data_IF_500837305391
#
_entry.id   IF_500837305391
#
_cell.length_a   1.000
_cell.length_b   1.000
_cell.length_c   1.000
_cell.angle_alpha   90.00
_cell.angle_beta   90.00
_cell.angle_gamma   90.00
#
_symmetry.space_group_name_H-M   'P 1'
#
loop_
_entity.id
_entity.type
_entity.pdbx_description
1 polymer ?
#
# COMPACT_ATOMS: atom_id res chain seq x y z
N UNK A 1 14.13 27.52 -15.99
CA UNK A 1 13.75 27.86 -17.51
C UNK A 1 12.39 26.48 -17.48
N UNK A 2 11.12 27.21 -17.53
CA UNK A 2 9.80 26.68 -17.19
C UNK A 2 9.67 25.70 -18.14
N UNK A 3 9.72 24.13 -18.21
CA UNK A 3 8.91 23.11 -18.94
C UNK A 3 7.76 23.26 -18.90
N UNK A 4 6.90 23.43 -20.12
CA UNK A 4 5.12 23.53 -19.94
C UNK A 4 5.30 22.50 -20.64
N UNK A 5 5.30 21.38 -19.95
CA UNK A 5 4.82 20.11 -20.98
C UNK A 5 3.72 19.56 -20.29
N UNK A 6 2.75 19.49 -21.31
CA UNK A 6 1.64 19.56 -21.48
C UNK A 6 0.93 18.27 -20.79
N UNK A 7 0.85 18.00 -19.47
CA UNK A 7 0.55 16.69 -19.05
C UNK A 7 -1.29 16.22 -19.18
N UNK A 8 -2.06 16.99 -19.88
CA UNK A 8 -3.33 17.00 -20.13
C UNK A 8 -3.94 15.89 -20.70
N UNK A 9 -3.11 15.06 -21.33
CA UNK A 9 -3.64 13.63 -20.95
C UNK A 9 -3.49 12.83 -20.30
N UNK A 10 -4.03 12.49 -19.52
CA UNK A 10 -4.41 11.15 -18.90
C UNK A 10 -5.12 10.05 -19.63
N UNK A 11 -3.98 8.98 -19.86
CA UNK A 11 -4.49 7.79 -20.02
C UNK A 11 -5.71 7.51 -19.78
N UNK A 12 -6.29 7.37 -18.95
CA UNK A 12 -7.77 7.46 -17.90
C UNK A 12 -7.93 7.76 -16.91
N UNK A 13 -8.96 8.60 -17.69
CA UNK A 13 -10.20 8.90 -16.42
C UNK A 13 -10.25 8.49 -14.98
N UNK A 14 -10.80 9.71 -14.43
CA UNK A 14 -10.82 8.77 -13.11
C UNK A 14 -11.88 7.69 -12.81
N UNK A 15 -11.01 6.59 -12.38
CA UNK A 15 -11.99 5.08 -13.13
C UNK A 15 -13.28 4.79 -11.77
N UNK A 16 -12.69 5.37 -10.80
CA UNK A 16 -13.26 5.20 -9.51
C UNK A 16 -14.16 6.09 -8.83
N UNK A 17 -14.65 7.14 -9.74
CA UNK A 17 -15.30 8.50 -9.27
C UNK A 17 -16.42 8.28 -9.98
N UNK A 18 -17.76 8.92 -9.21
CA UNK A 18 -18.56 9.47 -10.08
C UNK A 18 -19.26 10.81 -9.97
N UNK A 19 -19.88 11.50 -10.23
CA UNK A 19 -20.40 13.21 -10.51
C UNK A 19 -21.73 12.91 -10.90
N UNK A 20 -22.26 13.27 -9.56
CA UNK A 20 -23.72 13.78 -9.06
C UNK A 20 -23.50 15.02 -8.54
N UNK A 21 -24.45 15.97 -8.88
CA UNK A 21 -25.36 17.12 -8.20
C UNK A 21 -24.02 18.22 -8.19
N UNK A 22 -22.86 18.22 -8.98
CA UNK A 22 -21.96 18.98 -8.39
C UNK A 22 -20.61 18.37 -7.54
N UNK A 23 -21.84 17.34 -6.96
CA UNK A 23 -20.67 16.26 -6.08
C UNK A 23 -19.83 15.63 -6.38
N UNK A 24 -18.74 14.53 -5.60
CA UNK A 24 -18.16 13.38 -6.54
C UNK A 24 -17.66 12.76 -5.75
N UNK A 25 -18.51 11.41 -5.96
CA UNK A 25 -18.45 10.19 -4.82
C UNK A 25 -16.87 9.45 -5.43
N UNK A 26 -16.27 9.15 -4.49
CA UNK A 26 -15.02 8.31 -4.92
C UNK A 26 -15.38 7.01 -4.07
N UNK A 27 -15.51 5.57 -5.27
CA UNK A 27 -15.65 4.34 -4.35
C UNK A 27 -14.22 3.59 -4.94
N UNK A 28 -13.01 4.21 -4.42
CA UNK A 28 -11.72 3.26 -4.23
C UNK A 28 -11.36 2.56 -3.36
N UNK A 29 -11.84 3.05 -2.06
CA UNK A 29 -11.59 2.73 -0.61
C UNK A 29 -13.25 2.47 0.15
N UNK A 30 -12.79 1.84 1.31
CA UNK A 30 -13.79 2.16 2.49
C UNK A 30 -14.23 3.61 2.88
N UNK A 31 -13.42 4.11 2.62
CA UNK A 31 -14.18 5.44 2.96
C UNK A 31 -15.18 6.35 2.02
N UNK A 32 -15.58 5.57 1.06
CA UNK A 32 -16.35 6.37 -0.02
C UNK A 32 -17.22 7.73 -0.26
N UNK A 33 -15.63 8.45 -0.07
CA UNK A 33 -16.18 10.28 0.24
C UNK A 33 -16.66 10.64 -0.55
N UNK A 34 -17.45 11.53 -0.31
CA UNK A 34 -18.40 12.18 -0.67
C UNK A 34 -17.63 13.59 -1.09
N UNK A 35 -17.06 14.35 -2.30
CA UNK A 35 -16.33 15.09 -2.05
C UNK A 35 -16.88 16.94 -3.05
N UNK A 36 -17.09 17.57 -2.28
CA UNK A 36 -17.71 18.85 -2.54
C UNK A 36 -16.69 19.46 -3.26
N UNK A 37 -16.97 20.37 -4.41
CA UNK A 37 -16.37 21.30 -5.38
C UNK A 37 -15.02 22.21 -4.49
N UNK A 38 -14.07 22.05 -4.92
CA UNK A 38 -12.79 22.52 -4.54
C UNK A 38 -12.22 21.62 -3.20
N UNK A 39 -13.38 20.73 -3.11
CA UNK A 39 -12.33 19.84 -1.89
C UNK A 39 -11.23 17.98 -2.34
N UNK A 40 -10.88 17.84 -1.55
CA UNK A 40 -9.88 16.34 -2.00
C UNK A 40 -10.98 15.49 -0.88
N UNK A 41 -11.21 13.94 -1.28
CA UNK A 41 -11.57 13.05 -0.43
C UNK A 41 -10.32 13.18 0.90
N UNK A 42 -10.49 12.37 1.87
CA UNK A 42 -9.64 11.57 3.28
C UNK A 42 -7.74 11.34 2.26
N UNK A 43 -7.61 11.04 1.30
CA UNK A 43 -6.49 10.66 0.89
C UNK A 43 -5.89 11.27 0.48
N UNK A 44 -6.31 12.53 -0.04
CA UNK A 44 -5.49 14.47 -0.04
C UNK A 44 -5.11 14.28 -2.15
N UNK A 45 -5.42 13.13 -2.74
CA UNK A 45 -4.99 13.10 -3.43
C UNK A 45 -5.97 12.80 -4.76
N UNK A 46 -7.14 12.97 -4.80
CA UNK A 46 -8.34 12.51 -5.38
C UNK A 46 -9.55 13.35 -4.95
N UNK A 47 -9.97 14.33 -5.78
CA UNK A 47 -10.83 15.78 -6.03
C UNK A 47 -11.91 15.92 -6.68
N UNK A 48 -12.42 16.87 -6.34
CA UNK A 48 -13.58 17.57 -7.21
C UNK A 48 -13.25 18.75 -7.53
N UNK A 49 -13.50 19.14 -8.78
CA UNK A 49 -13.17 20.52 -9.55
C UNK A 49 -14.78 21.09 -9.72
N UNK A 50 -14.71 21.90 -9.75
CA UNK A 50 -16.35 23.03 -10.37
C UNK A 50 -17.05 21.34 -10.94
N UNK A 51 -17.57 19.73 -10.03
CA UNK A 51 -18.41 19.10 -10.21
C UNK A 51 -17.89 18.23 -11.01
N UNK A 52 -16.40 18.20 -11.21
CA UNK A 52 -15.70 17.37 -12.02
C UNK A 52 -14.71 16.61 -10.86
N UNK A 53 -14.76 15.21 -11.19
CA UNK A 53 -13.34 14.54 -10.58
C UNK A 53 -12.19 14.62 -11.05
N UNK A 54 -11.36 14.77 -10.30
CA UNK A 54 -9.84 14.61 -10.73
C UNK A 54 -9.00 14.46 -10.09
N UNK A 55 -7.86 13.86 -10.76
CA UNK A 55 -6.58 12.93 -9.90
C UNK A 55 -5.34 14.11 -10.09
N UNK A 56 -5.11 15.17 -9.71
CA UNK A 56 -4.09 15.90 -10.07
C UNK A 56 -2.34 15.73 -9.61
N UNK A 57 -2.66 14.68 -8.83
CA UNK A 57 -1.67 13.38 -8.63
C UNK A 57 -1.29 12.20 -9.43
N UNK A 58 -1.58 12.26 -10.60
CA UNK A 58 -1.40 11.36 -11.65
C UNK A 58 -0.26 11.42 -12.13
N UNK A 59 0.93 10.27 -12.37
CA UNK A 59 2.30 10.61 -12.49
C UNK A 59 2.90 11.49 -11.62
N UNK A 60 2.56 11.84 -10.43
CA UNK A 60 3.43 12.58 -9.29
C UNK A 60 4.19 11.26 -8.50
N UNK A 61 5.48 11.47 -8.33
CA UNK A 61 6.50 10.32 -7.79
C UNK A 61 7.42 11.41 -6.93
N UNK A 62 7.16 10.98 -5.46
CA UNK A 62 7.69 11.57 -4.04
C UNK A 62 9.19 10.98 -4.00
N UNK A 63 9.38 9.81 -4.20
CA UNK A 63 10.64 8.80 -3.94
C UNK A 63 10.72 7.66 -5.26
N UNK A 64 12.14 8.02 -5.80
CA UNK A 64 12.03 6.72 -6.45
C UNK A 64 13.79 6.32 -5.81
N UNK A 65 13.67 4.85 -5.82
CA UNK A 65 15.11 3.96 -5.00
C UNK A 65 15.21 2.92 -5.59
N UNK A 66 16.05 2.19 -5.92
CA UNK A 66 16.70 0.88 -6.17
C UNK A 66 16.83 0.33 -5.07
N UNK A 67 16.03 -0.96 -4.31
CA UNK A 67 16.41 -1.46 -2.79
C UNK A 67 16.76 -2.98 -3.09
N UNK A 68 16.88 -3.73 -2.49
CA UNK A 68 17.15 -5.08 -2.31
C UNK A 68 15.15 -5.30 -1.96
N UNK A 69 14.79 -6.57 -2.75
CA UNK A 69 13.34 -6.68 -2.40
C UNK A 69 12.87 -7.33 -1.19
N UNK A 70 13.70 -7.48 -0.77
CA UNK A 70 13.66 -8.01 1.23
C UNK A 70 13.32 -6.48 1.70
N UNK A 71 13.67 -5.35 1.46
CA UNK A 71 13.16 -4.10 2.10
C UNK A 71 11.76 -3.80 1.55
N UNK A 72 10.98 -4.63 1.11
CA UNK A 72 9.78 -4.62 0.73
C UNK A 72 8.57 -5.85 1.28
N UNK A 73 9.27 -6.22 2.30
CA UNK A 73 9.01 -7.52 3.14
C UNK A 73 8.63 -8.51 2.23
N UNK A 74 8.96 -8.95 0.80
CA UNK A 74 9.03 -10.08 0.06
C UNK A 74 10.26 -11.27 0.38
N UNK A 75 10.51 -12.29 0.88
CA UNK A 75 11.34 -13.20 0.72
C UNK A 75 11.27 -14.15 -0.08
N UNK A 76 9.95 -14.31 -0.52
CA UNK A 76 9.53 -15.90 -1.33
C UNK A 76 9.61 -15.57 -2.41
N UNK A 77 9.57 -14.07 -2.85
CA UNK A 77 9.81 -13.64 -4.71
C UNK A 77 10.23 -13.09 -4.77
N UNK A 78 10.96 -13.46 -6.33
CA UNK A 78 12.40 -13.28 -6.07
C UNK A 78 13.68 -12.68 -5.52
N UNK A 79 13.80 -13.56 -4.46
CA UNK A 79 15.00 -13.29 -3.65
C UNK A 79 16.03 -12.95 -3.87
N UNK A 80 16.76 -12.16 -3.02
CA UNK A 80 18.35 -11.59 -3.70
C UNK A 80 18.39 -10.80 -4.78
N UNK A 81 16.98 -10.15 -5.26
CA UNK A 81 17.03 -9.43 -6.20
C UNK A 81 17.20 -7.68 -5.91
N UNK A 82 16.89 -7.15 -6.77
CA UNK A 82 17.38 -5.47 -6.75
C UNK A 82 16.24 -4.93 -7.27
N UNK A 83 14.75 -4.28 -6.59
CA UNK A 83 13.69 -3.79 -7.10
C UNK A 83 13.82 -1.85 -7.38
N UNK A 84 13.01 -1.92 -8.12
CA UNK A 84 12.82 -0.47 -8.44
C UNK A 84 12.10 0.18 -8.09
N UNK A 85 11.81 0.75 -7.24
CA UNK A 85 10.79 1.88 -5.84
C UNK A 85 10.28 3.00 -6.06
N UNK A 86 9.02 3.21 -6.39
CA UNK A 86 8.07 4.16 -6.60
C UNK A 86 7.41 4.77 -5.18
N UNK A 87 7.54 5.67 -4.89
CA UNK A 87 6.97 6.75 -3.71
C UNK A 87 5.95 7.10 -3.80
N UNK A 88 4.47 7.76 -3.77
CA UNK A 88 4.15 8.42 -3.92
C UNK A 88 3.87 9.59 -2.24
N UNK A 89 2.59 9.99 -3.25
CA UNK A 89 1.99 11.21 -1.96
C UNK A 89 0.70 10.86 -1.47
N UNK A 90 0.31 10.90 -0.07
CA UNK A 90 -1.04 10.85 0.17
C UNK A 90 -1.17 9.26 0.75
N UNK A 91 -2.37 9.15 1.37
CA UNK A 91 -2.96 7.78 2.20
C UNK A 91 -4.25 8.14 2.40
N UNK A 92 -5.27 6.88 2.59
CA UNK A 92 -6.35 6.35 2.71
C UNK A 92 -6.44 6.28 4.20
N UNK A 93 -5.45 6.13 5.18
CA UNK A 93 -4.91 5.96 6.35
C UNK A 93 -5.00 6.67 7.33
N UNK A 94 -4.04 6.64 8.43
CA UNK A 94 -4.30 8.13 9.52
C UNK A 94 -3.21 7.09 10.27
N UNK A 95 -2.60 6.32 10.28
CA UNK A 95 -1.92 5.57 11.64
C UNK A 95 -1.00 6.98 12.20
N UNK A 96 -0.68 6.72 13.34
CA UNK A 96 -0.34 7.54 13.86
C UNK A 96 1.14 7.37 14.38
N UNK A 97 1.45 5.98 14.02
CA UNK A 97 2.80 5.71 14.11
C UNK A 97 3.44 5.56 12.74
N UNK A 98 2.93 5.90 11.65
CA UNK A 98 3.75 6.48 10.00
C UNK A 98 4.90 6.50 9.70
N UNK A 99 5.47 5.74 9.72
CA UNK A 99 7.17 5.86 9.61
C UNK A 99 7.59 6.97 7.97
N UNK A 100 6.66 6.98 7.48
CA UNK A 100 6.91 7.83 6.10
C UNK A 100 5.20 9.27 6.08
N UNK A 101 4.80 9.41 7.44
CA UNK A 101 3.97 10.29 7.82
C UNK A 101 4.71 11.98 6.68
N UNK A 102 5.26 12.13 6.48
CA UNK A 102 5.81 13.45 5.94
C UNK A 102 5.37 13.26 4.07
N UNK A 103 5.20 12.05 3.60
CA UNK A 103 5.16 11.47 2.40
C UNK A 103 3.13 11.32 2.47
N UNK A 104 2.73 10.56 3.18
CA UNK A 104 1.69 9.78 3.70
C UNK A 104 0.32 10.79 3.92
N UNK A 105 0.64 11.47 4.81
CA UNK A 105 -0.16 12.67 5.34
C UNK A 105 0.43 13.70 5.68
N UNK A 106 0.58 14.25 3.97
CA UNK A 106 1.17 15.45 3.38
C UNK A 106 1.22 15.20 2.00
N UNK A 107 0.42 16.47 0.98
CA UNK A 107 0.31 16.46 -0.22
C UNK A 107 1.27 17.70 -0.80
N UNK A 108 1.44 18.31 0.01
CA UNK A 108 2.76 19.52 -0.68
C UNK A 108 4.25 19.16 -0.21
N UNK A 109 4.90 18.13 -1.29
CA UNK A 109 6.21 17.56 -1.01
C UNK A 109 6.63 17.98 -1.76
N UNK A 110 8.16 17.88 -2.47
CA UNK A 110 8.98 17.48 -3.29
C UNK A 110 8.34 16.57 -4.28
N UNK A 111 8.87 16.53 -5.49
CA UNK A 111 8.23 14.79 -6.06
C UNK A 111 8.75 15.53 -7.57
N UNK A 112 8.59 14.16 -8.46
CA UNK A 112 8.98 14.35 -9.75
C UNK A 112 7.36 14.02 -10.96
N UNK A 113 6.99 14.69 -11.74
CA UNK A 113 5.92 14.21 -12.50
C UNK A 113 6.99 13.02 -13.80
N UNK A 114 6.32 11.89 -13.38
CA UNK A 114 7.02 10.61 -14.31
C UNK A 114 5.83 10.29 -15.24
N UNK A 115 6.01 10.12 -16.42
CA UNK A 115 4.67 9.06 -17.50
C UNK A 115 5.16 7.14 -17.35
N UNK A 116 4.39 6.71 -17.04
CA UNK A 116 4.64 5.33 -17.52
C UNK A 116 5.68 4.69 -17.71
N UNK A 117 6.31 5.28 -19.38
CA UNK A 117 7.41 4.59 -19.66
C UNK A 117 8.71 5.46 -19.23
N UNK A 118 8.61 6.40 -18.76
CA UNK A 118 9.74 6.87 -18.26
C UNK A 118 10.07 5.93 -16.55
N UNK A 119 8.93 5.33 -16.08
CA UNK A 119 9.14 4.75 -15.20
C UNK A 119 9.80 2.88 -15.68
N UNK A 120 9.35 2.75 -16.89
CA UNK A 120 9.58 1.35 -17.62
C UNK A 120 11.51 1.73 -18.01
N UNK A 121 11.84 2.82 -18.91
CA UNK A 121 12.91 3.34 -19.04
C UNK A 121 14.08 2.99 -17.76
N UNK A 122 13.86 3.43 -16.50
CA UNK A 122 14.58 3.51 -15.30
C UNK A 122 14.32 2.24 -14.40
N UNK A 123 13.62 0.77 -14.91
CA UNK A 123 14.15 -0.05 -14.12
C UNK A 123 14.74 -1.08 -15.46
N UNK A 124 14.97 -0.62 -16.59
CA UNK A 124 15.71 -1.59 -17.35
C UNK A 124 17.24 -0.58 -17.40
N UNK A 125 17.20 0.33 -17.05
CA UNK A 125 18.58 1.13 -16.96
C UNK A 125 19.18 0.66 -15.43
N UNK A 126 18.38 0.39 -14.59
CA UNK A 126 18.70 -0.38 -13.02
C UNK A 126 18.90 -1.90 -13.63
N UNK A 127 18.70 -2.38 -14.36
CA UNK A 127 18.60 -3.94 -14.44
C UNK A 127 18.12 -4.46 -13.67
N UNK A 128 16.60 -4.07 -13.18
CA UNK A 128 15.59 -4.18 -12.02
C UNK A 128 14.21 -4.88 -13.05
N UNK A 129 14.42 -6.41 -12.34
CA UNK A 129 13.46 -7.62 -12.93
C UNK A 129 12.19 -7.04 -12.49
N UNK A 130 11.77 -6.37 -11.11
CA UNK A 130 10.73 -5.82 -11.00
C UNK A 130 10.34 -4.43 -10.60
N UNK A 131 9.31 -3.84 -10.38
CA UNK A 131 9.06 -2.62 -10.15
C UNK A 131 7.75 -2.72 -8.79
N UNK A 132 8.45 -1.74 -7.75
CA UNK A 132 7.38 -1.92 -6.45
C UNK A 132 6.75 -0.56 -6.71
N UNK A 133 5.65 -0.37 -6.12
CA UNK A 133 4.69 0.55 -5.98
C UNK A 133 4.40 0.34 -4.49
N UNK A 134 4.46 1.63 -3.36
CA UNK A 134 5.00 1.59 -2.08
C UNK A 134 5.47 2.95 -1.65
N UNK A 135 5.62 2.88 0.07
CA UNK A 135 6.41 4.17 0.58
C UNK A 135 5.11 4.57 1.11
N UNK A 136 4.00 5.06 0.43
CA UNK A 136 2.67 5.58 0.99
C UNK A 136 1.47 4.70 0.98
N UNK A 137 0.60 5.05 0.06
CA UNK A 137 -0.29 4.11 -0.41
C UNK A 137 -0.81 4.10 -1.61
N UNK A 138 0.00 3.16 -2.57
CA UNK A 138 -0.19 3.46 -4.17
C UNK A 138 -1.45 3.20 -4.91
N UNK A 139 -2.63 1.86 -3.74
CA UNK A 139 -3.74 1.92 -4.32
C UNK A 139 -5.04 3.52 -4.04
N UNK A 140 -4.48 4.73 -4.11
CA UNK A 140 -5.21 6.05 -3.97
C UNK A 140 -4.61 6.29 -5.53
N UNK A 141 -3.46 6.09 -6.24
CA UNK A 141 -3.37 6.24 -7.37
C UNK A 141 -3.52 5.15 -8.34
N UNK A 142 -4.72 4.44 -8.08
CA UNK A 142 -5.12 3.58 -9.14
C UNK A 142 -5.03 3.91 -10.65
N UNK A 143 -5.10 4.98 -11.18
CA UNK A 143 -5.15 4.94 -12.75
C UNK A 143 -4.23 4.96 -13.24
N UNK A 144 -2.83 5.90 -12.09
CA UNK A 144 -1.77 5.76 -12.75
C UNK A 144 -0.94 4.39 -12.40
N UNK A 145 -1.21 3.54 -11.69
CA UNK A 145 -0.79 2.36 -11.47
C UNK A 145 -1.28 1.48 -12.45
N UNK A 146 -2.48 1.11 -12.85
CA UNK A 146 -3.12 0.21 -13.99
C UNK A 146 -1.88 0.82 -15.17
N UNK A 147 -1.77 2.02 -15.33
CA UNK A 147 -1.03 2.74 -16.36
C UNK A 147 0.31 2.08 -16.93
N UNK A 148 1.48 2.11 -15.37
CA UNK A 148 2.36 1.76 -15.52
C UNK A 148 2.67 0.55 -15.14
N UNK A 149 1.64 -0.77 -14.51
CA UNK A 149 1.72 -1.90 -14.72
C UNK A 149 1.34 -2.86 -15.84
N UNK A 150 0.42 -1.80 -16.75
CA UNK A 150 0.46 -2.86 -17.93
C UNK A 150 1.23 -2.92 -18.74
N UNK A 151 2.02 -1.56 -19.16
CA UNK A 151 2.94 -0.96 -19.55
C UNK A 151 4.56 -1.94 -19.19
N UNK A 152 4.41 -1.92 -17.74
CA UNK A 152 5.62 -2.67 -16.59
C UNK A 152 5.48 -4.15 -17.69
N UNK A 153 4.41 -4.80 -17.35
CA UNK A 153 4.07 -6.29 -17.75
C UNK A 153 4.70 -6.58 -19.35
N UNK A 154 4.10 -5.38 -20.53
CA UNK A 154 4.42 -5.78 -21.66
C UNK A 154 5.79 -5.92 -21.60
N UNK A 155 6.60 -5.02 -20.87
CA UNK A 155 8.34 -4.75 -21.16
C UNK A 155 9.10 -5.98 -20.51
N UNK A 156 8.25 -7.14 -19.73
CA UNK A 156 8.53 -8.36 -18.91
C UNK A 156 9.20 -7.91 -17.59
N UNK A 157 8.34 -7.06 -17.12
CA UNK A 157 8.76 -6.57 -15.47
C UNK A 157 7.34 -6.98 -14.56
N UNK A 158 8.01 -7.50 -13.28
CA UNK A 158 7.32 -8.02 -12.85
C UNK A 158 6.63 -7.05 -11.95
N UNK A 159 5.05 -6.56 -11.77
CA UNK A 159 5.09 -5.53 -10.82
C UNK A 159 4.61 -6.03 -9.03
N UNK A 160 5.11 -5.05 -8.63
CA UNK A 160 4.95 -5.65 -6.63
C UNK A 160 4.05 -4.12 -5.99
N UNK A 161 3.10 -4.86 -5.24
CA UNK A 161 2.46 -3.95 -4.19
C UNK A 161 3.04 -4.30 -3.09
N UNK A 162 3.56 -2.93 -2.47
CA UNK A 162 3.36 -3.10 -0.81
C UNK A 162 2.38 -1.85 -0.76
N UNK A 163 1.20 -2.28 0.04
CA UNK A 163 -0.10 -1.69 0.41
C UNK A 163 -0.76 -1.48 1.70
N UNK A 164 -1.50 -1.34 2.65
CA UNK A 164 -2.47 -1.05 3.32
C UNK A 164 -3.55 -2.11 2.94
N UNK A 165 -4.15 -2.43 2.11
CA UNK A 165 -4.89 -3.32 1.33
C UNK A 165 -6.07 -2.71 1.37
N UNK A 166 -6.65 -1.53 2.22
CA UNK A 166 -8.22 -0.58 1.44
C UNK A 166 -8.46 -0.13 0.69
N UNK A 167 -9.08 -1.58 0.29
CA UNK A 167 -9.17 -0.90 -1.49
C UNK A 167 -11.18 -1.86 -1.50
N UNK A 168 -11.58 -0.84 -2.46
CA UNK A 168 -13.12 -1.92 -2.28
C UNK A 168 -12.98 -2.61 -3.29
N UNK A 169 -13.43 -3.82 -3.52
CA UNK A 169 -13.64 -5.04 -4.27
C UNK A 169 -13.14 -4.65 -5.83
N UNK A 170 -13.93 -4.04 -5.84
CA UNK A 170 -13.81 -3.60 -7.73
C UNK A 170 -12.70 -3.16 -8.28
N UNK A 171 -11.86 -2.15 -7.04
CA UNK A 171 -10.86 -1.50 -7.54
C UNK A 171 -9.15 -2.49 -7.57
N UNK A 172 -9.72 -3.02 -6.03
CA UNK A 172 -8.65 -4.33 -5.82
C UNK A 172 -8.88 -5.40 -6.87
N UNK A 173 -9.71 -6.09 -7.67
CA UNK A 173 -9.80 -6.80 -8.59
C UNK A 173 -8.98 -6.23 -10.01
N UNK A 174 -9.32 -5.02 -10.26
CA UNK A 174 -8.78 -4.57 -11.37
C UNK A 174 -7.02 -4.24 -11.29
N UNK A 175 -6.25 -3.65 -9.93
CA UNK A 175 -5.37 -3.73 -9.90
C UNK A 175 -4.89 -5.25 -9.47
N UNK A 176 -4.79 -5.96 -9.15
CA UNK A 176 -4.55 -7.56 -8.71
C UNK A 176 -4.22 -8.03 -10.24
N UNK A 177 -5.41 -7.50 -11.19
CA UNK A 177 -5.32 -8.71 -12.16
C UNK A 177 -3.77 -8.02 -12.86
N UNK A 178 -2.79 -7.06 -12.62
CA UNK A 178 -1.79 -6.78 -13.09
C UNK A 178 -0.23 -7.00 -12.29
N UNK A 179 -1.00 -6.98 -10.85
CA UNK A 179 0.13 -7.94 -9.36
C UNK A 179 0.32 -8.58 -9.94
N UNK A 180 2.20 -9.10 -9.72
CA UNK A 180 1.97 -10.61 -9.79
C UNK A 180 2.43 -10.90 -7.96
N UNK A 181 3.05 -9.85 -7.72
CA UNK A 181 3.18 -9.86 -5.65
C UNK A 181 2.94 -8.91 -5.23
N UNK A 182 2.21 -9.06 -3.68
CA UNK A 182 2.10 -7.89 -2.99
C UNK A 182 2.40 -8.82 -1.60
N UNK A 183 2.84 -7.44 -0.86
CA UNK A 183 3.26 -7.23 0.38
C UNK A 183 1.63 -6.31 1.16
N UNK A 184 1.48 -6.70 2.14
CA UNK A 184 0.06 -6.57 2.63
C UNK A 184 0.36 -6.25 4.03
N UNK A 185 -0.05 -4.56 4.48
CA UNK A 185 0.43 -4.43 5.97
C UNK A 185 -0.87 -4.80 6.61
N UNK A 186 -1.18 -5.65 7.18
CA UNK A 186 -1.85 -5.93 8.22
C UNK A 186 -1.81 -5.40 9.34
N UNK A 187 -2.25 -4.21 10.03
CA UNK A 187 -1.79 -3.58 10.90
C UNK A 187 -1.97 -3.57 12.29
N UNK A 188 -3.44 -4.55 12.24
CA UNK A 188 -3.50 -4.75 13.52
C UNK A 188 -5.27 -5.92 13.01
N UNK A 189 -5.42 -6.67 14.16
CA UNK A 189 -6.46 -7.40 13.78
C UNK A 189 -7.41 -7.41 14.47
N UNK A 190 -7.68 -6.11 15.84
CA UNK A 190 -9.10 -5.38 15.84
C UNK A 190 -9.60 -4.22 14.54
N UNK A 191 -11.04 -4.53 14.31
CA UNK A 191 -11.67 -3.82 13.88
C UNK A 191 -12.03 -2.52 14.64
N UNK A 192 -11.81 -2.37 15.92
CA UNK A 192 -12.18 -0.98 16.67
C UNK A 192 -10.86 -0.23 16.54
N UNK A 193 -9.30 -1.03 16.50
CA UNK A 193 -7.94 -0.24 16.53
C UNK A 193 -8.04 0.57 14.99
N UNK A 194 -8.42 -0.83 13.61
CA UNK A 194 -8.68 0.13 12.35
C UNK A 194 -9.46 1.25 12.25
N UNK A 195 -10.41 1.43 12.93
CA UNK A 195 -11.40 2.26 12.92
C UNK A 195 -11.34 3.42 13.59
N UNK A 196 -10.71 3.62 14.42
CA UNK A 196 -10.77 4.86 15.52
C UNK A 196 -8.88 5.15 15.52
N UNK A 197 -8.03 4.36 15.27
CA UNK A 197 -6.76 4.60 15.39
C UNK A 197 -6.24 4.89 13.92
N UNK A 198 -6.74 4.18 12.32
CA UNK A 198 -6.29 4.12 11.47
C UNK A 198 -6.94 5.06 10.92
N UNK A 199 -8.03 5.04 11.22
CA UNK A 199 -9.37 5.37 9.96
C UNK A 199 -9.66 4.15 8.64
N UNK A 200 -9.59 3.37 8.83
CA UNK A 200 -9.55 2.12 8.04
C UNK A 200 -10.52 0.59 8.64
N UNK A 201 -10.49 -0.10 7.81
CA UNK A 201 -11.60 -0.94 7.62
C UNK A 201 -10.76 -2.66 7.81
N UNK A 202 -10.78 -3.09 8.98
CA UNK A 202 -10.37 -4.33 8.99
C UNK A 202 -10.68 -6.07 7.69
N UNK A 203 -12.40 -5.45 8.01
CA UNK A 203 -12.82 -6.41 6.79
C UNK A 203 -12.75 -6.42 5.41
N UNK A 204 -12.39 -5.20 4.94
CA UNK A 204 -11.76 -4.53 3.79
C UNK A 204 -10.63 -5.24 3.66
N UNK A 205 -9.41 -4.91 4.03
CA UNK A 205 -8.45 -5.75 3.96
C UNK A 205 -7.96 -7.07 4.50
N UNK A 206 -9.30 -7.50 5.31
CA UNK A 206 -8.84 -9.24 5.37
C UNK A 206 -9.83 -9.84 3.54
N UNK A 207 -10.80 -8.54 3.02
CA UNK A 207 -11.21 -8.91 1.62
C UNK A 207 -10.32 -9.23 0.69
N UNK A 208 -9.19 -7.58 0.81
CA UNK A 208 -8.42 -8.06 -0.05
C UNK A 208 -7.43 -8.75 0.10
N UNK A 209 -7.01 -9.47 0.73
CA UNK A 209 -5.87 -10.66 1.13
C UNK A 209 -6.30 -11.94 0.59
N UNK A 210 -7.50 -11.82 0.83
CA UNK A 210 -8.13 -13.04 0.37
C UNK A 210 -8.58 -13.17 -1.17
N UNK A 211 -8.86 -11.97 -1.62
CA UNK A 211 -9.00 -11.91 -3.20
C UNK A 211 -8.00 -11.67 -4.18
N UNK A 212 -6.07 -11.37 -3.25
CA UNK A 212 -4.75 -11.47 -3.41
C UNK A 212 -4.66 -12.98 -4.21
N UNK A 213 -4.93 -13.87 -2.65
CA UNK A 213 -4.46 -15.15 -3.05
C UNK A 213 -5.29 -15.81 -3.84
N UNK A 214 -6.72 -15.60 -3.97
CA UNK A 214 -7.37 -16.49 -4.47
C UNK A 214 -7.33 -16.20 -6.62
N UNK A 215 -6.43 -14.82 -6.54
CA UNK A 215 -6.20 -14.39 -8.08
C UNK A 215 -5.21 -14.98 -8.43
N UNK A 216 -4.10 -15.64 -7.41
CA UNK A 216 -3.13 -16.35 -7.50
C UNK A 216 -1.72 -15.15 -7.75
N UNK A 217 -2.15 -13.95 -7.22
CA UNK A 217 -0.79 -13.00 -6.93
C UNK A 217 -0.30 -13.89 -5.63
N UNK A 218 1.62 -13.76 -5.45
CA UNK A 218 2.13 -13.63 -4.47
C UNK A 218 1.83 -12.78 -3.62
N UNK A 219 1.59 -13.28 -2.21
CA UNK A 219 1.07 -12.63 -0.97
C UNK A 219 1.91 -12.80 0.03
N UNK A 220 2.22 -12.05 0.94
CA UNK A 220 3.39 -11.91 1.74
C UNK A 220 2.67 -10.61 2.92
N UNK A 221 2.58 -11.18 4.13
CA UNK A 221 1.83 -10.14 5.02
C UNK A 221 2.50 -9.42 5.88
N UNK A 222 3.02 -8.21 6.08
CA UNK A 222 3.46 -7.63 7.33
C UNK A 222 2.97 -6.96 8.53
N UNK A 223 3.05 -7.25 9.62
CA UNK A 223 2.48 -6.65 10.83
C UNK A 223 3.88 -5.57 11.83
N UNK A 224 3.37 -4.46 11.80
CA UNK A 224 4.13 -3.83 12.58
C UNK A 224 3.80 -3.87 14.60
N UNK A 225 4.50 -4.28 14.79
CA UNK A 225 3.54 -5.01 16.24
C UNK A 225 3.87 -3.18 16.90
N UNK A 226 2.64 -2.68 17.50
CA UNK A 226 3.17 -1.16 18.28
C UNK A 226 2.62 -1.56 19.27
N UNK A 227 3.57 -1.17 20.41
CA UNK A 227 3.06 -1.00 21.90
C UNK A 227 2.13 -0.42 22.08
N UNK A 228 1.01 -0.50 23.12
CA UNK A 228 -0.45 -0.42 23.57
C UNK A 228 -1.69 -0.07 22.23
N UNK A 229 -1.02 -0.76 20.77
CA UNK A 229 -1.83 -0.85 20.44
C UNK A 229 -2.36 -2.14 19.27
N UNK A 230 -1.37 -2.88 19.26
CA UNK A 230 -1.71 -4.05 18.64
C UNK A 230 -1.00 -5.46 19.05
N UNK A 231 0.41 -5.03 20.26
CA UNK A 231 1.06 -6.05 20.87
C UNK A 231 0.37 -6.87 21.89
N UNK A 232 -1.02 -7.52 21.74
CA UNK A 232 -1.44 -8.50 22.66
C UNK A 232 -1.32 -9.73 21.82
N UNK A 233 -1.00 -10.77 22.93
CA UNK A 233 -0.90 -12.24 22.54
C UNK A 233 -2.01 -12.41 21.68
N UNK A 234 -3.33 -12.68 22.29
CA UNK A 234 -4.41 -12.66 21.30
C UNK A 234 -4.30 -12.44 20.44
N UNK A 235 -4.12 -11.12 20.05
CA UNK A 235 -4.59 -10.43 18.90
C UNK A 235 -3.64 -10.86 17.62
N UNK A 236 -2.24 -11.08 17.91
CA UNK A 236 -1.72 -12.06 17.17
C UNK A 236 -1.93 -13.19 16.65
N UNK A 237 -2.39 -14.05 17.82
CA UNK A 237 -2.99 -15.22 17.16
C UNK A 237 -3.73 -15.60 16.19
N UNK A 238 -5.20 -14.58 16.74
CA UNK A 238 -6.28 -14.27 15.88
C UNK A 238 -5.58 -13.76 14.14
N UNK A 239 -4.57 -13.14 14.44
CA UNK A 239 -3.98 -12.36 12.65
C UNK A 239 -3.21 -13.85 12.30
N UNK A 240 -2.57 -14.62 12.77
CA UNK A 240 -1.82 -15.63 12.44
C UNK A 240 -3.00 -16.59 12.38
N UNK A 241 -4.03 -16.71 13.00
CA UNK A 241 -5.31 -18.05 12.67
C UNK A 241 -6.15 -17.87 11.52
N UNK A 242 -6.34 -16.29 11.12
CA UNK A 242 -6.72 -15.26 9.99
C UNK A 242 -5.89 -15.87 9.05
N UNK A 243 -4.67 -15.95 8.53
CA UNK A 243 -3.58 -16.17 7.39
C UNK A 243 -3.95 -17.65 7.48
N UNK A 244 -3.23 -18.33 8.57
CA UNK A 244 -3.22 -19.73 8.10
C UNK A 244 -4.80 -20.21 8.03
N UNK A 245 -5.85 -19.49 8.05
CA UNK A 245 -7.26 -20.14 7.42
C UNK A 245 -7.59 -19.90 5.84
N UNK A 246 -5.90 -19.14 5.45
CA UNK A 246 -6.03 -18.95 3.62
C UNK A 246 -5.26 -19.63 3.43
N UNK A 247 -3.97 -19.83 3.93
CA UNK A 247 -2.98 -20.77 3.11
C UNK A 247 -2.02 -20.57 4.32
N UNK A 248 -1.28 -21.53 5.27
CA UNK A 248 -0.21 -22.05 6.15
C UNK A 248 0.97 -21.55 5.38
N UNK A 249 1.21 -21.37 4.59
CA UNK A 249 2.58 -21.07 4.00
C UNK A 249 2.62 -19.67 2.92
N UNK A 250 1.56 -18.67 3.84
CA UNK A 250 1.75 -17.39 3.45
C UNK A 250 3.05 -17.12 4.47
N UNK A 251 3.92 -16.40 4.17
CA UNK A 251 4.73 -15.98 4.94
C UNK A 251 4.64 -14.60 5.42
N UNK A 252 4.78 -14.44 7.25
CA UNK A 252 4.28 -13.41 8.01
C UNK A 252 5.52 -12.91 8.78
N UNK A 253 5.45 -10.97 8.67
CA UNK A 253 6.29 -10.12 8.59
C UNK A 253 6.22 -9.60 9.72
N UNK A 254 6.74 -10.14 11.24
CA UNK A 254 6.66 -9.35 12.04
C UNK A 254 7.64 -8.42 12.64
N UNK A 255 7.21 -6.68 12.22
CA UNK A 255 8.28 -6.05 12.40
C UNK A 255 8.74 -4.67 13.80
N UNK A 256 9.46 -4.93 14.63
CA UNK A 256 9.82 -4.22 15.77
C UNK A 256 9.23 -2.37 15.21
N UNK A 257 8.09 -1.82 16.29
CA UNK A 257 7.96 -0.49 16.02
C UNK A 257 9.14 0.06 16.82
N UNK A 258 9.99 1.44 16.46
CA UNK A 258 10.40 2.93 16.69
C UNK A 258 9.69 3.27 16.94
N UNK A 259 9.47 4.13 18.11
CA UNK A 259 8.55 5.91 18.02
C UNK A 259 9.21 6.65 16.74
N UNK A 260 8.05 6.78 16.12
CA UNK A 260 7.97 7.88 15.35
C UNK A 260 6.35 8.58 15.33
N UNK A 261 6.55 9.75 14.33
CA UNK A 261 4.81 10.63 14.16
C UNK A 261 4.43 11.02 15.24
N UNK A 262 3.26 10.61 15.88
CA UNK A 262 2.31 11.23 16.72
C UNK A 262 2.21 10.19 17.69
N UNK A 263 3.01 8.62 17.73
CA UNK A 263 3.20 7.73 18.56
C UNK A 263 4.28 7.32 19.18
N UNK A 264 4.24 7.54 20.52
CA UNK A 264 5.33 7.83 21.67
C UNK A 264 6.00 6.53 22.44
N UNK A 265 4.76 5.78 22.79
CA UNK A 265 5.32 4.25 23.01
C UNK A 265 6.80 4.05 23.34
N UNK A 266 7.00 2.99 23.81
CA UNK A 266 8.23 2.27 23.37
C UNK A 266 8.63 1.78 22.29
N UNK A 267 9.88 1.36 22.12
CA UNK A 267 10.25 0.33 21.00
C UNK A 267 9.70 -0.90 21.09
N UNK A 268 9.33 -1.55 20.56
CA UNK A 268 8.77 -2.99 20.23
C UNK A 268 9.95 -3.76 21.37
N UNK A 269 9.41 -4.99 22.21
CA UNK A 269 10.68 -5.20 23.19
C UNK A 269 10.53 -6.55 22.22
N UNK A 270 12.33 -6.84 21.95
CA UNK A 270 12.74 -7.72 20.40
C UNK A 270 12.03 -9.32 21.97
N UNK A 271 12.10 -9.57 23.01
CA UNK A 271 11.63 -10.51 23.25
C UNK A 271 10.52 -11.14 23.15
N UNK A 272 9.35 -10.05 23.17
CA UNK A 272 8.26 -10.34 23.00
C UNK A 272 7.74 -10.86 21.54
N UNK A 273 8.60 -9.97 20.54
CA UNK A 273 8.32 -10.08 19.09
C UNK A 273 8.06 -11.60 18.63
N UNK A 274 9.97 -12.21 19.20
CA UNK A 274 10.53 -13.80 19.48
C UNK A 274 9.80 -14.62 19.45
N UNK A 275 9.01 -14.02 20.87
CA UNK A 275 8.02 -15.16 21.69
C UNK A 275 6.78 -15.29 20.62
N UNK A 276 5.90 -13.66 20.27
CA UNK A 276 4.97 -14.08 18.83
C UNK A 276 5.24 -14.75 18.18
N UNK A 277 6.63 -14.50 17.58
CA UNK A 277 7.29 -15.30 16.38
C UNK A 277 6.66 -16.60 16.32
N UNK A 278 7.15 -16.99 17.48
CA UNK A 278 7.69 -18.85 17.95
C UNK A 278 5.79 -19.05 18.33
N UNK A 279 4.96 -18.63 18.84
CA UNK A 279 3.80 -19.27 18.85
C UNK A 279 3.22 -19.00 17.65
N UNK A 280 2.73 -17.67 16.76
CA UNK A 280 2.92 -17.93 15.13
C UNK A 280 3.41 -19.44 14.37
N UNK A 281 4.67 -19.52 14.74
CA UNK A 281 5.23 -20.92 13.68
C UNK A 281 4.32 -22.08 14.13
N UNK A 282 3.73 -22.33 15.42
CA UNK A 282 2.72 -23.39 15.44
C UNK A 282 1.82 -23.78 14.46
N UNK A 283 1.42 -22.66 13.73
CA UNK A 283 0.03 -22.35 12.58
C UNK A 283 0.79 -22.07 11.24
N UNK A 284 1.28 -21.36 11.02
CA UNK A 284 2.32 -21.03 9.93
C UNK A 284 3.50 -21.34 9.45
N UNK A 285 3.80 -21.84 8.26
CA UNK A 285 5.40 -22.55 8.05
C UNK A 285 6.40 -21.25 7.80
N UNK A 286 6.19 -19.70 7.47
CA UNK A 286 7.31 -19.26 7.74
C UNK A 286 6.73 -17.66 8.40
N UNK A 287 7.71 -17.44 9.48
CA UNK A 287 6.80 -16.52 10.16
C UNK A 287 8.60 -15.46 10.51
N UNK A 288 8.84 -14.67 10.06
CA UNK A 288 10.03 -13.69 10.11
C UNK A 288 9.59 -12.65 11.02
N UNK A 289 10.96 -12.35 11.74
CA UNK A 289 11.04 -11.26 12.89
C UNK A 289 12.00 -10.01 12.17
N UNK A 290 11.65 -8.56 11.80
CA UNK A 290 12.51 -7.68 11.30
C UNK A 290 12.63 -6.68 11.90
N UNK A 291 13.34 -5.44 12.07
CA UNK A 291 13.97 -4.30 12.63
C UNK A 291 14.25 -4.68 14.53
N UNK A 292 14.74 -5.44 14.66
CA UNK A 292 15.20 -6.12 16.40
C UNK A 292 16.57 -5.88 16.68
#
# INVERSE_FOLDING_TARGET
MTGNGNFTQLTRGPLFMTEEDGEVRCCLCHNECLISSGQFGLCGVRGNKAGKAIIPFYGFISALALDPIEKKPLYHFKPETKILSLGFAGCNLRCPFCQNWHISQNTDIPGKRMKPGEIVSAALEHDSPSIAYTYSEPLVHAEYLLDCMALARKHGFANVLVTNGCANTRAAREILKLTDAVNVDLKTFSAQTYMKNLGGDLETVCSFIKLAYNMNVHVEITTLVVPRLNDSGEELENAADFIAGIDSAIPWHLSAYHPDYRWNAPATNPAFLIRAAKEARKKLQYVYTGNI
#
